data_IF_866174492794
#
_entry.id   IF_866174492794
#
_cell.length_a   1.000
_cell.length_b   1.000
_cell.length_c   1.000
_cell.angle_alpha   90.00
_cell.angle_beta   90.00
_cell.angle_gamma   90.00
#
_symmetry.space_group_name_H-M   'P 1'
#
loop_
_entity.id
_entity.type
_entity.pdbx_description
1 polymer ?
#
# COMPACT_ATOMS: atom_id res chain seq x y z
N UNK A 1 -50.93 83.96 2.20
CA UNK A 1 -50.65 82.60 1.29
C UNK A 1 -50.35 81.99 1.81
N UNK A 2 -50.41 81.15 2.90
CA UNK A 2 -49.72 80.43 3.73
C UNK A 2 -49.14 79.21 3.19
N UNK A 3 -47.66 78.83 3.16
CA UNK A 3 -47.32 77.59 2.39
C UNK A 3 -47.49 76.30 3.76
N UNK A 4 -47.80 75.18 3.84
CA UNK A 4 -47.63 74.45 5.21
C UNK A 4 -46.42 74.05 5.58
N UNK A 5 -46.31 74.19 6.89
CA UNK A 5 -45.02 73.54 7.98
C UNK A 5 -44.84 72.35 7.43
N UNK A 6 -45.43 71.18 6.96
CA UNK A 6 -45.35 70.20 7.17
C UNK A 6 -44.53 69.74 6.47
N UNK A 7 -43.70 70.20 4.93
CA UNK A 7 -42.35 69.75 4.30
C UNK A 7 -40.99 69.61 4.49
N UNK A 8 -41.08 70.51 5.89
CA UNK A 8 -39.26 70.80 6.38
C UNK A 8 -38.80 69.76 7.47
N UNK A 9 -40.31 69.18 8.42
CA UNK A 9 -39.53 67.88 9.09
C UNK A 9 -39.33 66.46 8.98
N UNK A 10 -39.72 66.45 7.24
CA UNK A 10 -39.57 65.46 6.19
C UNK A 10 -38.30 64.91 5.69
N UNK A 11 -37.92 66.42 5.34
CA UNK A 11 -36.64 66.13 4.46
C UNK A 11 -35.33 66.33 5.86
N UNK A 12 -35.53 66.79 7.12
CA UNK A 12 -34.58 67.04 8.08
C UNK A 12 -34.25 65.34 8.78
N UNK A 13 -35.41 64.33 8.49
CA UNK A 13 -35.48 62.97 8.81
C UNK A 13 -34.81 62.28 7.91
N UNK A 14 -34.48 62.65 6.86
CA UNK A 14 -34.18 61.45 5.79
C UNK A 14 -32.98 61.85 6.10
N UNK A 15 -32.30 63.02 5.73
CA UNK A 15 -30.99 63.22 5.95
C UNK A 15 -30.26 62.98 7.50
N UNK A 16 -31.04 62.74 8.37
CA UNK A 16 -30.47 61.95 9.64
C UNK A 16 -30.15 60.61 9.51
N UNK A 17 -31.07 59.71 8.63
CA UNK A 17 -31.24 58.32 8.39
C UNK A 17 -29.45 57.95 7.42
N UNK A 18 -29.47 59.05 6.62
CA UNK A 18 -28.55 58.90 5.76
C UNK A 18 -27.33 59.16 6.19
N UNK A 19 -26.64 59.95 6.91
CA UNK A 19 -25.65 60.26 7.80
C UNK A 19 -25.46 59.37 8.94
N UNK A 20 -26.33 58.54 9.85
CA UNK A 20 -25.90 57.28 10.23
C UNK A 20 -25.78 56.02 9.58
N UNK A 21 -26.04 55.83 8.46
CA UNK A 21 -25.57 54.32 7.45
C UNK A 21 -24.16 54.67 7.02
N UNK A 22 -23.86 55.76 7.14
CA UNK A 22 -22.46 56.22 6.33
C UNK A 22 -21.80 55.93 7.51
N UNK A 23 -21.49 56.32 8.45
CA UNK A 23 -20.91 56.24 9.80
C UNK A 23 -20.72 54.83 10.01
N UNK A 24 -22.11 53.81 9.72
CA UNK A 24 -21.69 52.58 10.52
C UNK A 24 -20.89 51.63 9.72
N UNK A 25 -21.16 52.22 8.26
CA UNK A 25 -20.10 51.41 7.03
C UNK A 25 -18.43 51.52 6.75
N UNK A 26 -18.51 52.50 7.45
CA UNK A 26 -17.07 52.81 7.86
C UNK A 26 -16.31 52.31 8.92
N UNK A 27 -16.85 51.51 9.72
CA UNK A 27 -16.24 50.92 11.20
C UNK A 27 -16.05 49.98 11.08
N UNK A 28 -16.64 48.75 9.74
CA UNK A 28 -15.85 47.79 9.40
C UNK A 28 -15.06 47.61 8.55
N UNK A 29 -14.32 48.27 7.87
CA UNK A 29 -13.09 48.58 7.16
C UNK A 29 -11.57 48.18 8.14
N UNK A 30 -11.49 48.43 8.96
CA UNK A 30 -10.30 48.50 9.69
C UNK A 30 -10.00 47.04 10.46
N UNK A 31 -10.51 45.72 9.97
CA UNK A 31 -9.74 44.31 10.83
C UNK A 31 -9.31 43.49 9.78
N UNK A 32 -8.87 43.53 8.83
CA UNK A 32 -8.25 42.34 8.01
C UNK A 32 -7.09 42.98 7.77
N UNK A 33 -5.93 43.22 8.67
CA UNK A 33 -4.66 43.01 8.79
C UNK A 33 -4.41 41.53 9.03
N UNK A 34 -4.36 40.45 7.59
CA UNK A 34 -4.27 39.24 7.69
C UNK A 34 -2.77 39.26 8.37
N UNK A 35 -2.52 38.02 9.56
CA UNK A 35 -0.91 37.98 10.08
C UNK A 35 -0.55 37.11 9.13
N UNK A 36 0.14 38.20 7.95
CA UNK A 36 0.87 37.45 7.41
C UNK A 36 1.94 36.81 8.38
N UNK A 37 2.14 35.06 7.97
CA UNK A 37 3.29 34.19 8.89
C UNK A 37 4.67 34.98 8.69
N UNK A 38 5.13 35.23 9.84
CA UNK A 38 6.74 35.79 9.85
C UNK A 38 7.21 34.59 8.68
N UNK A 39 7.93 35.62 7.85
CA UNK A 39 8.58 35.11 6.77
C UNK A 39 9.72 33.64 6.89
N UNK A 40 9.14 32.62 7.19
CA UNK A 40 9.91 31.38 8.18
C UNK A 40 10.73 30.69 7.15
N UNK A 41 12.27 31.23 7.39
CA UNK A 41 13.25 30.15 6.77
C UNK A 41 13.17 28.69 7.49
N UNK A 42 13.05 28.20 6.44
CA UNK A 42 12.83 26.88 6.26
C UNK A 42 13.67 26.06 5.04
N UNK A 43 13.85 24.84 5.07
CA UNK A 43 14.68 23.96 4.21
C UNK A 43 13.67 22.06 4.23
N UNK A 44 12.95 22.34 3.19
CA UNK A 44 12.62 20.93 2.87
C UNK A 44 13.01 19.80 2.13
N UNK A 45 13.43 18.76 2.51
CA UNK A 45 14.18 17.68 2.45
C UNK A 45 13.74 16.16 2.34
N UNK A 46 13.73 15.41 0.68
CA UNK A 46 13.42 14.34 1.11
C UNK A 46 14.69 13.22 1.55
N UNK A 47 14.53 12.20 2.56
CA UNK A 47 15.48 11.39 2.95
C UNK A 47 14.47 9.95 2.19
N UNK A 48 15.78 9.15 2.07
CA UNK A 48 15.26 7.48 1.91
C UNK A 48 16.20 6.64 2.58
N UNK A 49 15.32 5.90 3.01
CA UNK A 49 16.38 4.32 3.63
C UNK A 49 16.08 2.82 3.10
N UNK A 50 16.57 2.72 3.71
CA UNK A 50 16.42 0.81 2.24
C UNK A 50 16.95 -0.36 3.53
N UNK A 51 16.54 -1.37 3.50
CA UNK A 51 16.97 -2.50 3.80
C UNK A 51 16.94 -4.20 3.51
N UNK A 52 17.89 -4.73 2.62
CA UNK A 52 18.09 -5.53 2.49
C UNK A 52 17.46 -6.96 2.94
N UNK A 53 17.22 -7.65 2.76
CA UNK A 53 17.04 -8.97 3.67
C UNK A 53 16.81 -10.51 2.81
N UNK A 54 17.26 -11.22 3.19
CA UNK A 54 16.78 -13.03 3.05
C UNK A 54 15.36 -13.44 3.40
N UNK A 55 14.43 -13.54 2.46
CA UNK A 55 13.61 -14.07 2.89
C UNK A 55 13.58 -15.75 3.67
N UNK A 56 12.52 -16.01 4.67
CA UNK A 56 12.64 -17.25 5.66
C UNK A 56 11.50 -17.45 5.24
N UNK A 57 10.38 -17.12 4.49
CA UNK A 57 9.16 -18.00 4.51
C UNK A 57 8.50 -17.59 3.09
N UNK A 58 7.47 -18.36 2.59
CA UNK A 58 6.65 -18.16 0.95
C UNK A 58 5.52 -18.47 1.37
N UNK A 59 4.30 -17.65 0.81
CA UNK A 59 3.19 -17.59 0.84
C UNK A 59 3.11 -17.78 -1.12
N UNK A 60 1.91 -18.98 -0.35
CA UNK A 60 1.19 -19.88 -1.58
C UNK A 60 0.12 -19.97 -1.50
N UNK A 61 -0.27 -18.45 -2.84
CA UNK A 61 -2.01 -18.46 -2.81
C UNK A 61 -2.38 -19.54 -4.07
N UNK A 62 -3.43 -20.26 -3.54
CA UNK A 62 -4.01 -21.03 -4.67
C UNK A 62 -5.41 -21.41 -4.78
N UNK A 63 -5.91 -21.43 -5.54
CA UNK A 63 -7.35 -22.02 -5.36
C UNK A 63 -7.96 -23.41 -6.21
N UNK A 64 -8.95 -23.70 -5.80
CA UNK A 64 -10.00 -24.91 -6.92
C UNK A 64 -10.84 -24.22 -7.21
N UNK A 65 -11.31 -24.73 -8.69
CA UNK A 65 -12.16 -24.59 -9.15
C UNK A 65 -13.13 -25.43 -10.01
N UNK A 66 -14.49 -26.25 -9.84
CA UNK A 66 -14.94 -26.86 -10.18
C UNK A 66 -16.79 -26.45 -10.56
N UNK A 67 -16.68 -27.02 -11.86
CA UNK A 67 -18.11 -26.58 -12.52
C UNK A 67 -18.40 -27.81 -12.24
N UNK A 68 -19.95 -28.20 -12.02
CA UNK A 68 -20.63 -28.96 -11.58
C UNK A 68 -22.15 -29.11 -11.83
N UNK A 69 -23.17 -29.83 -12.65
CA UNK A 69 -24.43 -29.40 -12.17
C UNK A 69 -25.53 -28.70 -11.47
N UNK A 70 -24.92 -29.48 -9.68
CA UNK A 70 -26.13 -29.10 -9.23
C UNK A 70 -24.62 -27.89 -7.77
N UNK A 71 -25.11 -26.79 -6.84
CA UNK A 71 -24.34 -26.46 -6.19
C UNK A 71 -23.75 -27.61 -5.20
N UNK A 72 -24.31 -28.53 -4.57
CA UNK A 72 -24.39 -29.34 -3.87
C UNK A 72 -23.23 -30.60 -4.13
N UNK A 73 -22.97 -31.04 -5.33
CA UNK A 73 -22.10 -31.96 -5.42
C UNK A 73 -20.56 -30.95 -5.81
N UNK A 74 -20.80 -29.50 -6.31
CA UNK A 74 -19.80 -28.77 -6.69
C UNK A 74 -18.92 -28.86 -5.22
N UNK A 75 -19.72 -28.18 -4.06
CA UNK A 75 -19.46 -28.17 -3.06
C UNK A 75 -18.68 -29.48 -2.25
N UNK A 76 -19.13 -29.94 -2.44
CA UNK A 76 -19.14 -31.51 -1.86
C UNK A 76 -17.26 -31.76 -2.68
N UNK A 77 -17.25 -31.73 -3.67
CA UNK A 77 -15.97 -32.17 -4.47
C UNK A 77 -15.00 -30.95 -3.90
N UNK A 78 -15.14 -29.45 -4.14
CA UNK A 78 -14.36 -28.99 -3.55
C UNK A 78 -13.65 -29.07 -2.42
N UNK A 79 -14.84 -29.28 -1.13
CA UNK A 79 -14.48 -29.56 -0.09
C UNK A 79 -13.62 -30.35 -0.01
N UNK A 80 -13.73 -31.72 -0.91
CA UNK A 80 -13.08 -33.16 -0.44
C UNK A 80 -11.27 -32.36 -0.79
N UNK A 81 -11.07 -31.92 -2.17
CA UNK A 81 -9.74 -31.65 -2.38
C UNK A 81 -9.16 -30.40 -1.36
N UNK A 82 -9.94 -29.67 -0.98
CA UNK A 82 -9.60 -29.07 -0.11
C UNK A 82 -8.74 -30.25 1.50
N UNK A 83 -9.73 -30.37 1.90
CA UNK A 83 -9.56 -31.13 3.06
C UNK A 83 -7.97 -32.03 3.04
N UNK A 84 -7.95 -32.84 1.86
CA UNK A 84 -6.77 -33.37 1.11
C UNK A 84 -5.81 -32.98 1.35
N UNK A 85 -5.79 -32.36 0.44
CA UNK A 85 -4.29 -30.84 0.09
C UNK A 85 -3.98 -30.36 1.54
N UNK A 86 -5.42 -29.97 2.85
CA UNK A 86 -4.73 -29.45 4.04
C UNK A 86 -4.34 -30.81 4.98
N UNK A 87 -4.31 -32.18 4.58
CA UNK A 87 -3.60 -33.03 5.16
C UNK A 87 -2.42 -33.00 4.82
N UNK A 88 -2.27 -32.88 3.71
CA UNK A 88 -0.64 -33.15 2.95
C UNK A 88 -0.23 -31.64 3.57
N UNK A 89 -0.84 -30.62 3.74
CA UNK A 89 0.38 -29.85 4.28
C UNK A 89 0.43 -29.63 5.26
N UNK A 90 -0.23 -29.97 6.14
CA UNK A 90 0.29 -30.28 7.27
C UNK A 90 1.23 -31.73 7.87
N UNK A 91 1.02 -32.66 7.35
CA UNK A 91 2.05 -33.86 6.94
C UNK A 91 3.68 -33.27 6.39
N UNK A 92 3.15 -31.80 5.58
CA UNK A 92 4.54 -31.35 5.17
C UNK A 92 5.48 -30.30 6.38
N UNK A 93 4.41 -30.02 7.34
CA UNK A 93 5.00 -29.12 8.68
C UNK A 93 4.13 -27.64 8.88
N UNK A 94 3.29 -27.40 7.36
CA UNK A 94 2.12 -26.14 7.69
C UNK A 94 1.71 -26.79 9.16
N UNK A 95 1.20 -25.62 10.08
CA UNK A 95 0.53 -25.24 10.95
C UNK A 95 -0.65 -24.37 10.55
N UNK A 96 -1.41 -24.80 11.66
CA UNK A 96 -2.86 -24.20 11.24
C UNK A 96 -2.87 -23.06 11.42
N UNK A 97 -1.75 -22.23 12.42
CA UNK A 97 -2.03 -20.83 12.28
C UNK A 97 -1.18 -19.95 10.58
N UNK A 98 -0.84 -21.03 9.73
CA UNK A 98 0.21 -20.47 8.11
C UNK A 98 -1.14 -20.78 6.95
N UNK A 99 -2.21 -21.70 7.58
CA UNK A 99 -3.09 -22.11 6.63
C UNK A 99 -4.53 -21.02 7.07
N UNK A 100 -4.83 -20.68 5.55
CA UNK A 100 -5.84 -19.41 5.76
C UNK A 100 -7.05 -20.18 4.14
N UNK A 101 -8.02 -20.05 4.29
CA UNK A 101 -8.85 -20.88 3.51
C UNK A 101 -10.01 -19.97 3.30
N UNK A 102 -9.70 -18.76 3.47
CA UNK A 102 -11.24 -18.07 3.20
C UNK A 102 -11.18 -17.46 1.21
N UNK A 103 -12.41 -17.36 1.23
CA UNK A 103 -12.76 -16.93 -0.38
C UNK A 103 -13.30 -18.55 -0.70
N UNK A 104 -15.11 -18.64 -0.98
CA UNK A 104 -15.63 -19.34 -1.43
C UNK A 104 -16.86 -18.52 -2.32
N UNK A 105 -16.44 -18.70 -3.76
CA UNK A 105 -17.51 -17.99 -4.80
C UNK A 105 -18.40 -18.62 -5.30
N UNK A 106 -19.56 -18.77 -5.53
CA UNK A 106 -20.53 -19.91 -6.21
C UNK A 106 -21.85 -18.75 -7.36
N UNK A 107 -21.06 -19.13 -8.87
CA UNK A 107 -21.86 -18.63 -9.89
C UNK A 107 -22.15 -19.44 -10.64
N UNK A 108 -23.50 -19.07 -11.32
CA UNK A 108 -23.88 -20.06 -12.40
C UNK A 108 -23.26 -19.46 -13.71
N UNK A 109 -22.74 -20.79 -14.04
CA UNK A 109 -21.71 -20.79 -16.09
C UNK A 109 -22.58 -20.87 -16.62
N UNK A 110 -22.70 -20.44 -18.15
CA UNK A 110 -23.39 -20.25 -19.06
C UNK A 110 -22.47 -20.22 -20.41
N UNK A 111 -22.66 -21.19 -21.33
CA UNK A 111 -22.08 -20.95 -22.63
C UNK A 111 -23.15 -19.79 -23.76
N UNK A 112 -22.47 -18.59 -24.00
CA UNK A 112 -23.16 -18.07 -24.77
C UNK A 112 -22.41 -18.21 -26.69
N UNK A 113 -22.11 -19.30 -26.89
CA UNK A 113 -21.27 -19.78 -28.19
C UNK A 113 -22.24 -19.89 -28.96
N UNK A 114 -23.60 -20.74 -28.52
CA UNK A 114 -24.13 -21.20 -29.24
C UNK A 114 -25.53 -20.15 -30.39
N UNK A 115 -25.48 -20.83 -31.43
CA UNK A 115 -27.29 -19.75 -32.20
C UNK A 115 -28.16 -19.46 -31.53
N UNK A 116 -28.69 -20.62 -30.48
CA UNK A 116 -29.57 -20.80 -29.99
C UNK A 116 -30.23 -20.38 -28.40
N UNK A 117 -28.86 -19.00 -28.37
CA UNK A 117 -28.84 -17.99 -27.29
C UNK A 117 -27.51 -19.15 -25.89
N UNK A 118 -28.30 -18.40 -24.70
CA UNK A 118 -27.13 -19.40 -23.67
C UNK A 118 -27.36 -20.51 -23.44
N UNK A 119 -27.03 -21.33 -22.91
CA UNK A 119 -26.77 -22.72 -22.43
C UNK A 119 -26.27 -22.63 -20.94
N UNK A 120 -27.12 -23.06 -19.67
CA UNK A 120 -26.77 -23.77 -18.82
C UNK A 120 -25.51 -24.40 -18.67
N UNK A 121 -24.57 -24.14 -18.22
CA UNK A 121 -23.38 -25.21 -18.21
C UNK A 121 -23.55 -26.10 -16.77
N UNK A 122 -23.92 -25.39 -15.62
CA UNK A 122 -23.53 -25.85 -14.24
C UNK A 122 -23.62 -24.60 -13.26
N UNK A 123 -23.16 -25.02 -12.43
CA UNK A 123 -22.55 -24.30 -11.40
C UNK A 123 -20.98 -24.17 -10.80
N UNK A 124 -20.64 -23.20 -11.39
CA UNK A 124 -18.95 -22.75 -10.59
C UNK A 124 -18.99 -22.01 -9.45
N UNK A 125 -18.03 -23.40 -8.76
CA UNK A 125 -17.43 -23.13 -7.62
C UNK A 125 -15.89 -22.96 -7.06
N UNK A 126 -15.86 -21.80 -6.81
CA UNK A 126 -14.08 -21.60 -6.45
C UNK A 126 -13.86 -21.07 -5.00
N UNK A 127 -12.93 -22.39 -4.72
CA UNK A 127 -12.53 -21.87 -2.81
C UNK A 127 -10.99 -21.52 -3.45
N UNK A 128 -10.90 -20.47 -2.48
CA UNK A 128 -9.17 -19.68 -2.81
C UNK A 128 -8.70 -20.58 -1.22
N UNK A 129 -7.46 -20.81 -1.05
CA UNK A 129 -6.92 -20.83 0.03
C UNK A 129 -5.23 -20.15 0.23
N UNK A 130 -4.56 -20.11 1.14
CA UNK A 130 -3.28 -19.65 1.04
C UNK A 130 -2.60 -20.70 2.08
N UNK A 131 -1.23 -20.92 2.07
CA UNK A 131 -0.64 -21.34 2.73
C UNK A 131 1.07 -20.98 3.04
N UNK A 132 1.38 -20.35 4.22
CA UNK A 132 2.68 -20.01 4.66
C UNK A 132 3.62 -21.38 4.76
N UNK A 133 4.23 -21.43 3.64
CA UNK A 133 5.82 -21.86 4.21
C UNK A 133 6.76 -21.78 4.47
N UNK A 134 7.34 -21.90 6.07
CA UNK A 134 8.40 -21.82 6.64
C UNK A 134 9.86 -22.57 6.09
N UNK A 135 9.97 -23.29 5.14
CA UNK A 135 11.42 -23.94 4.76
C UNK A 135 10.98 -23.67 3.23
N UNK A 136 11.79 -22.95 2.65
CA UNK A 136 11.57 -22.77 1.20
C UNK A 136 12.28 -23.55 0.41
N UNK A 137 13.11 -25.27 0.84
CA UNK A 137 13.40 -25.85 -0.11
C UNK A 137 12.11 -27.12 -0.05
N UNK A 138 11.40 -26.58 1.08
CA UNK A 138 10.00 -27.64 0.61
C UNK A 138 8.59 -26.90 -0.29
N UNK A 139 9.15 -25.85 -1.10
CA UNK A 139 7.98 -25.19 -1.76
C UNK A 139 7.30 -25.95 -2.95
N UNK A 140 8.49 -26.57 -3.39
CA UNK A 140 8.13 -27.54 -4.74
C UNK A 140 7.56 -28.40 -4.22
N UNK A 141 7.93 -29.23 -2.57
CA UNK A 141 6.57 -30.71 -2.54
C UNK A 141 5.61 -29.82 -2.36
N UNK A 142 5.27 -28.68 -1.79
CA UNK A 142 3.73 -28.18 -1.14
C UNK A 142 3.00 -27.92 -2.98
N UNK A 143 3.66 -27.71 -3.92
CA UNK A 143 3.24 -27.46 -4.77
C UNK A 143 2.60 -28.79 -5.37
N UNK A 144 3.34 -29.64 -5.58
CA UNK A 144 3.02 -31.20 -6.10
C UNK A 144 2.15 -31.75 -5.35
N UNK A 145 1.99 -31.54 -3.85
CA UNK A 145 0.70 -32.09 -3.26
C UNK A 145 -0.61 -31.10 -3.65
N UNK A 146 -0.44 -29.98 -3.54
CA UNK A 146 -1.72 -29.11 -4.11
C UNK A 146 -1.94 -29.94 -5.55
N UNK A 147 -1.46 -30.10 -6.34
CA UNK A 147 -1.41 -30.59 -7.64
C UNK A 147 -2.37 -31.83 -7.40
N UNK A 148 -1.44 -33.02 -7.16
CA UNK A 148 -1.94 -34.55 -6.40
C UNK A 148 -3.26 -34.21 -5.85
N UNK A 149 -4.04 -32.94 -4.74
CA UNK A 149 -5.22 -33.56 -4.33
C UNK A 149 -6.14 -32.63 -5.24
N UNK A 150 -5.99 -31.97 -6.38
CA UNK A 150 -6.82 -31.26 -7.25
C UNK A 150 -6.74 -29.75 -7.41
N UNK A 151 -5.99 -28.90 -6.69
CA UNK A 151 -5.69 -27.60 -7.11
C UNK A 151 -5.35 -27.57 -8.46
N UNK A 152 -6.01 -26.63 -8.88
CA UNK A 152 -6.33 -26.84 -10.61
C UNK A 152 -5.73 -25.14 -10.81
N UNK A 153 -5.44 -24.22 -10.15
CA UNK A 153 -5.17 -23.06 -9.43
C UNK A 153 -4.41 -22.59 -8.78
N UNK A 154 -3.02 -22.24 -9.37
CA UNK A 154 -1.37 -21.90 -8.53
C UNK A 154 -1.13 -20.73 -8.56
N UNK A 155 -0.68 -19.68 -7.67
CA UNK A 155 -0.15 -18.50 -8.29
C UNK A 155 1.36 -18.67 -7.74
N UNK A 156 2.24 -17.57 -8.56
CA UNK A 156 3.22 -17.35 -8.14
C UNK A 156 3.87 -17.41 -6.40
N UNK A 157 4.69 -18.16 -5.68
CA UNK A 157 5.01 -18.13 -4.57
C UNK A 157 5.72 -16.86 -4.01
N UNK A 158 4.82 -15.78 -3.16
CA UNK A 158 5.25 -14.65 -2.58
C UNK A 158 6.54 -14.76 -1.72
N UNK A 159 7.65 -14.36 -2.04
CA UNK A 159 8.89 -14.41 -0.75
C UNK A 159 8.30 -13.34 0.29
N UNK A 160 8.47 -13.68 1.61
CA UNK A 160 8.10 -13.05 3.04
C UNK A 160 9.25 -13.21 3.68
N UNK A 161 9.38 -12.65 4.63
CA UNK A 161 10.19 -12.13 5.86
C UNK A 161 9.11 -11.99 6.88
N UNK A 162 9.46 -12.91 8.11
CA UNK A 162 9.04 -13.16 9.38
C UNK A 162 8.93 -11.51 10.05
N UNK A 163 10.06 -10.75 9.63
CA UNK A 163 10.60 -9.66 10.18
C UNK A 163 10.23 -8.29 9.11
N UNK A 164 9.15 -8.43 8.58
CA UNK A 164 9.32 -7.48 7.46
C UNK A 164 8.55 -5.98 7.81
N UNK A 165 8.19 -6.18 8.94
CA UNK A 165 7.83 -5.11 10.05
C UNK A 165 9.28 -4.07 10.53
N UNK A 166 9.80 -5.01 11.09
CA UNK A 166 11.28 -4.47 11.95
C UNK A 166 12.27 -4.21 10.77
N UNK A 167 12.13 -4.51 9.76
CA UNK A 167 12.83 -4.44 8.83
C UNK A 167 12.13 -2.68 7.88
N UNK A 168 10.72 -2.92 8.14
CA UNK A 168 10.67 -1.59 7.84
C UNK A 168 10.39 -0.57 8.20
N UNK A 169 10.22 -0.88 9.72
CA UNK A 169 10.99 0.25 10.38
C UNK A 169 12.08 0.88 10.38
N UNK A 170 13.26 -0.29 10.73
CA UNK A 170 14.57 0.05 10.25
C UNK A 170 14.81 1.16 8.71
N UNK A 171 14.14 0.95 7.73
CA UNK A 171 14.51 1.84 7.01
C UNK A 171 13.94 3.16 7.01
N UNK A 172 12.85 3.22 7.46
CA UNK A 172 11.83 4.00 7.87
C UNK A 172 13.12 4.87 8.92
N UNK A 173 13.63 4.74 9.54
CA UNK A 173 14.30 5.14 10.92
C UNK A 173 15.60 5.51 9.57
N UNK A 174 16.53 4.93 9.18
CA UNK A 174 17.23 5.06 8.14
C UNK A 174 16.92 6.55 7.00
N UNK A 175 15.70 6.71 6.47
CA UNK A 175 15.05 7.56 5.95
C UNK A 175 15.19 8.97 6.77
N UNK A 176 14.65 8.78 8.17
CA UNK A 176 14.69 9.91 8.90
C UNK A 176 16.10 10.63 8.98
N UNK A 177 16.94 9.35 8.71
CA UNK A 177 18.61 9.82 9.37
C UNK A 177 18.59 11.00 8.08
N UNK A 178 18.66 10.03 7.24
CA UNK A 178 19.24 10.48 6.33
C UNK A 178 18.46 11.77 5.64
N UNK A 179 17.09 12.30 5.81
CA UNK A 179 16.86 13.66 5.82
C UNK A 179 17.50 14.61 6.62
N UNK A 180 17.67 14.20 7.87
CA UNK A 180 18.31 15.12 8.33
C UNK A 180 19.88 15.72 8.27
N UNK A 181 20.74 14.51 7.78
CA UNK A 181 21.94 14.74 7.48
C UNK A 181 21.88 15.87 5.66
N UNK A 182 20.44 15.60 4.92
CA UNK A 182 20.57 16.51 3.76
C UNK A 182 20.63 17.68 4.32
N UNK A 183 19.54 18.18 4.88
CA UNK A 183 19.20 19.42 5.48
C UNK A 183 20.36 19.70 6.27
N UNK A 184 21.15 19.13 7.30
CA UNK A 184 22.49 19.68 7.72
C UNK A 184 23.03 20.32 6.36
N UNK A 185 24.14 19.61 5.30
CA UNK A 185 24.84 19.62 4.27
C UNK A 185 24.01 21.48 3.74
N UNK A 186 22.78 21.16 3.76
CA UNK A 186 22.42 22.53 3.06
C UNK A 186 22.95 23.55 3.82
N UNK A 187 22.25 23.41 5.49
CA UNK A 187 22.37 24.43 6.67
C UNK A 187 23.67 24.87 6.85
N UNK A 188 24.56 23.68 6.44
CA UNK A 188 26.00 23.82 6.37
C UNK A 188 26.78 25.22 5.28
N UNK A 189 26.23 24.46 4.44
CA UNK A 189 26.55 25.05 3.03
C UNK A 189 26.25 26.62 2.83
N UNK A 190 24.66 26.89 3.28
CA UNK A 190 24.62 28.22 3.65
C UNK A 190 24.56 29.10 4.67
N UNK A 191 25.97 28.74 5.59
CA UNK A 191 26.23 29.31 6.74
C UNK A 191 25.16 30.02 7.51
N UNK A 192 24.14 28.75 7.85
CA UNK A 192 22.85 28.89 8.57
C UNK A 192 22.79 27.63 9.97
N UNK A 193 22.24 27.98 10.53
CA UNK A 193 21.95 26.86 11.82
C UNK A 193 20.62 25.59 11.56
N UNK A 194 20.61 24.51 11.48
CA UNK A 194 19.85 23.97 11.46
C UNK A 194 18.98 23.76 12.38
N UNK A 195 17.93 24.20 12.36
CA UNK A 195 16.60 23.82 13.57
C UNK A 195 15.73 22.54 14.15
N UNK A 196 14.71 23.00 14.36
CA UNK A 196 13.94 21.98 14.62
C UNK A 196 13.11 21.71 13.54
N UNK A 197 12.79 20.19 13.65
CA UNK A 197 12.08 19.69 12.20
C UNK A 197 10.35 20.49 12.51
N UNK A 198 9.68 21.25 11.86
CA UNK A 198 8.92 21.52 11.74
C UNK A 198 7.38 20.37 11.35
N UNK A 199 7.75 20.05 10.21
CA UNK A 199 6.95 19.39 9.25
C UNK A 199 7.76 18.00 9.19
N UNK A 200 7.10 16.72 9.26
CA UNK A 200 7.95 15.57 9.15
C UNK A 200 6.25 14.69 8.14
N UNK A 201 6.35 14.27 7.17
CA UNK A 201 5.60 13.00 6.33
C UNK A 201 6.27 12.00 6.63
N UNK A 202 6.00 10.81 6.59
CA UNK A 202 6.53 9.62 6.31
C UNK A 202 5.62 8.88 5.50
N UNK A 203 6.05 8.57 4.39
CA UNK A 203 5.52 7.68 3.52
C UNK A 203 6.58 6.12 3.73
N UNK A 204 5.42 5.57 4.15
CA UNK A 204 5.93 3.85 4.54
C UNK A 204 5.08 3.00 3.35
N UNK A 205 5.43 3.54 2.14
CA UNK A 205 4.75 2.58 0.69
C UNK A 205 4.99 1.06 1.46
N UNK A 206 4.18 0.25 1.28
CA UNK A 206 4.28 -0.90 1.53
C UNK A 206 4.25 -1.71 0.27
N UNK A 207 5.66 -1.20 -0.54
CA UNK A 207 5.73 -1.55 -2.05
C UNK A 207 6.02 -3.27 -1.49
N UNK A 208 5.32 -4.27 -2.02
CA UNK A 208 5.81 -5.81 -1.91
C UNK A 208 7.17 -6.03 -2.20
N UNK A 209 8.19 -6.46 -1.84
CA UNK A 209 9.08 -6.41 -1.97
C UNK A 209 9.38 -7.08 -3.70
N UNK A 210 9.80 -6.43 -4.53
CA UNK A 210 9.95 -6.92 -6.12
C UNK A 210 11.14 -7.30 -5.74
N UNK A 211 11.74 -8.89 -6.68
CA UNK A 211 12.58 -10.03 -6.54
C UNK A 211 13.41 -8.52 -7.06
N UNK A 212 15.12 -8.30 -7.04
CA UNK A 212 15.54 -7.54 -7.80
C UNK A 212 15.81 -8.12 -8.87
N UNK A 213 15.57 -7.07 -10.33
CA UNK A 213 15.37 -7.48 -11.27
C UNK A 213 16.89 -7.39 -11.50
N UNK A 214 17.51 -9.06 -12.43
CA UNK A 214 18.39 -9.55 -12.86
C UNK A 214 19.29 -8.76 -13.67
N UNK A 215 20.17 -7.19 -12.87
CA UNK A 215 21.04 -6.68 -13.85
C UNK A 215 21.95 -7.85 -14.59
N UNK A 216 21.69 -7.91 -16.06
CA UNK A 216 22.80 -8.57 -17.20
C UNK A 216 24.15 -7.37 -17.03
N UNK A 217 24.98 -8.06 -15.91
CA UNK A 217 26.09 -7.76 -15.91
C UNK A 217 26.83 -9.03 -16.63
N UNK A 218 26.94 -8.33 -18.12
CA UNK A 218 27.52 -9.12 -18.96
C UNK A 218 29.42 -8.75 -18.48
N UNK A 219 29.47 -10.08 -17.66
CA UNK A 219 30.63 -10.59 -17.32
C UNK A 219 30.68 -12.05 -18.01
N UNK A 220 31.49 -12.54 -19.02
CA UNK A 220 32.08 -13.46 -19.56
C UNK A 220 32.82 -13.98 -18.59
N UNK A 221 32.87 -14.82 -17.47
CA UNK A 221 33.09 -16.01 -16.63
C UNK A 221 32.90 -17.22 -16.38
N UNK A 222 33.50 -18.10 -16.66
CA UNK A 222 33.22 -19.62 -16.88
C UNK A 222 31.97 -19.86 -15.47
N UNK A 223 31.03 -20.77 -16.11
CA UNK A 223 30.20 -21.10 -15.66
C UNK A 223 30.85 -22.51 -14.35
N UNK A 224 30.87 -22.00 -12.99
CA UNK A 224 30.69 -23.56 -12.33
C UNK A 224 29.89 -24.05 -12.41
N UNK A 225 30.00 -25.58 -12.41
CA UNK A 225 29.26 -26.86 -13.01
C UNK A 225 28.27 -26.61 -11.39
N UNK A 226 26.78 -26.20 -11.82
CA UNK A 226 25.60 -26.74 -11.10
C UNK A 226 25.67 -28.11 -10.56
N UNK A 227 26.00 -28.47 -9.34
CA UNK A 227 25.72 -29.48 -8.58
C UNK A 227 24.03 -30.36 -9.16
N UNK A 228 23.87 -31.11 -9.52
CA UNK A 228 22.37 -31.75 -10.13
C UNK A 228 21.51 -31.97 -8.89
N UNK A 229 21.22 -31.57 -7.61
CA UNK A 229 20.00 -32.00 -7.18
C UNK A 229 19.36 -30.68 -6.27
N UNK A 230 19.22 -30.02 -7.53
CA UNK A 230 17.32 -28.93 -6.88
C UNK A 230 16.90 -29.04 -8.18
N UNK A 231 15.88 -29.66 -7.97
CA UNK A 231 14.70 -30.38 -8.72
C UNK A 231 13.80 -29.33 -9.10
N UNK A 232 13.34 -27.93 -8.53
CA UNK A 232 13.33 -26.57 -9.10
C UNK A 232 14.33 -25.81 -8.98
N UNK A 233 15.16 -24.93 -9.50
CA UNK A 233 15.68 -24.05 -9.47
C UNK A 233 15.11 -22.60 -8.98
N UNK A 234 15.01 -22.98 -7.62
CA UNK A 234 14.17 -22.05 -7.15
C UNK A 234 15.34 -20.69 -6.16
N UNK A 235 15.86 -19.62 -6.51
CA UNK A 235 16.54 -18.50 -6.04
C UNK A 235 15.51 -17.82 -5.45
N UNK A 236 15.79 -17.50 -4.36
CA UNK A 236 15.08 -16.87 -3.16
C UNK A 236 15.28 -15.23 -3.40
N UNK A 237 16.59 -14.89 -3.84
CA UNK A 237 17.00 -13.85 -4.12
C UNK A 237 16.81 -12.50 -2.93
N UNK A 238 16.70 -11.56 -2.60
CA UNK A 238 17.10 -10.29 -1.55
C UNK A 238 15.65 -9.88 -1.61
N UNK A 239 14.79 -9.53 -0.12
CA UNK A 239 13.61 -8.70 -0.44
C UNK A 239 13.68 -7.83 -0.41
N UNK A 240 13.55 -6.01 -0.75
CA UNK A 240 14.42 -4.75 -0.39
C UNK A 240 13.00 -4.56 0.04
N UNK A 241 13.41 -3.80 1.32
CA UNK A 241 12.41 -3.02 2.27
C UNK A 241 12.50 -1.10 1.94
N UNK A 242 11.74 -0.55 1.34
CA UNK A 242 12.54 1.14 1.51
C UNK A 242 10.94 1.47 2.06
N UNK A 243 11.48 3.31 2.74
CA UNK A 243 11.02 3.97 2.93
C UNK A 243 11.05 5.25 2.96
N UNK A 244 10.47 6.48 2.74
CA UNK A 244 10.52 8.02 2.17
C UNK A 244 9.94 8.81 3.16
N UNK A 245 10.91 9.86 4.04
CA UNK A 245 10.42 10.58 4.22
C UNK A 245 10.47 12.02 4.19
N UNK A 246 9.38 12.80 3.99
CA UNK A 246 9.83 14.17 3.63
C UNK A 246 9.93 15.30 4.85
N UNK A 247 10.55 16.09 5.07
CA UNK A 247 10.85 16.32 6.33
C UNK A 247 11.46 18.25 6.10
N UNK A 248 10.81 18.95 6.69
CA UNK A 248 10.69 20.62 7.03
C UNK A 248 11.68 20.60 8.54
N UNK A 249 12.52 21.85 7.68
CA UNK A 249 13.44 22.02 9.47
C UNK A 249 13.23 23.59 9.26
N UNK A 250 13.32 24.27 10.38
CA UNK A 250 13.87 25.43 10.57
C UNK A 250 15.71 25.82 10.06
N UNK A 251 15.15 27.15 9.60
CA UNK A 251 16.58 28.04 9.43
C UNK A 251 16.89 29.06 10.13
N UNK A 252 17.98 28.38 11.31
CA UNK A 252 18.16 29.39 11.84
C UNK A 252 19.27 31.18 11.83
N UNK A 253 19.73 31.72 12.47
CA UNK A 253 20.93 32.85 11.99
C UNK A 253 21.70 32.33 12.44
N UNK A 254 23.47 32.32 11.84
CA UNK A 254 24.33 31.84 11.91
C UNK A 254 25.19 32.23 13.61
#
# INVERSE_FOLDING_TARGET
MLLPKALEKSAMHVLARYCSFVVLTAACAGAAFADTPPDRRAVTVNGRGEILATPDRARLAMSVEVIRPDVRSAQTEVNRIVRDYLANARALGAKDEDISTAGLSIRAEYDYSGKNGRKFLGYHVTRGLQVVVRDLDKIGDFLLRATDAGINTVSDPQLESSKAEDYQRQALAKAAVDARAKAQVLADTLNVKLGAVHTLNANSDYEQPQPPRPMVMMKMAAAPEADGNSQMGFSAGQLQYSATVSAEFDLLAP
#
